data_IF_330322479736
#
_entry.id   IF_330322479736
#
_cell.length_a   1.000
_cell.length_b   1.000
_cell.length_c   1.000
_cell.angle_alpha   90.00
_cell.angle_beta   90.00
_cell.angle_gamma   90.00
#
_symmetry.space_group_name_H-M   'P 1'
#
loop_
_entity.id
_entity.type
_entity.pdbx_description
1 polymer ?
#
# COMPACT_ATOMS: atom_id res chain seq x y z
N UNK A 1 -8.74 -6.61 -15.81
CA UNK A 1 -7.75 -6.94 -15.60
C UNK A 1 -7.40 -7.66 -16.75
N UNK A 2 -6.31 -6.81 -18.23
CA UNK A 2 -6.05 -8.03 -18.99
C UNK A 2 -5.20 -9.29 -18.96
N UNK A 3 -5.77 -10.11 -19.28
CA UNK A 3 -4.80 -11.70 -18.76
C UNK A 3 -2.91 -11.67 -19.45
N UNK A 4 -2.63 -10.94 -20.04
CA UNK A 4 -1.12 -10.44 -20.01
C UNK A 4 -0.52 -9.37 -19.10
N UNK A 5 -1.58 -8.55 -18.54
CA UNK A 5 -0.53 -8.10 -17.61
C UNK A 5 -1.08 -8.96 -16.18
N UNK A 6 -2.18 -9.84 -16.02
CA UNK A 6 -1.62 -10.52 -14.43
C UNK A 6 -0.31 -11.37 -14.85
N UNK A 7 -0.12 -12.32 -16.24
CA UNK A 7 1.01 -12.91 -16.34
C UNK A 7 1.99 -12.49 -16.01
N UNK A 8 2.48 -11.11 -16.27
CA UNK A 8 3.47 -10.10 -16.78
C UNK A 8 3.91 -10.11 -15.33
N UNK A 9 2.88 -9.48 -13.91
CA UNK A 9 2.84 -9.34 -12.55
C UNK A 9 3.22 -10.46 -11.56
N UNK A 10 2.44 -11.89 -12.01
CA UNK A 10 3.59 -12.66 -11.62
C UNK A 10 4.45 -13.39 -12.05
N UNK A 11 5.18 -12.74 -13.22
CA UNK A 11 6.52 -13.47 -13.37
C UNK A 11 7.14 -11.94 -13.10
N UNK A 12 6.76 -10.46 -12.73
CA UNK A 12 7.66 -9.82 -11.98
C UNK A 12 7.70 -10.26 -10.62
N UNK A 13 6.79 -10.78 -9.63
CA UNK A 13 6.73 -11.60 -8.18
C UNK A 13 7.80 -12.51 -8.32
N UNK A 14 7.85 -13.30 -9.28
CA UNK A 14 8.77 -14.51 -8.88
C UNK A 14 9.83 -14.30 -8.78
N UNK A 15 10.70 -13.35 -9.61
CA UNK A 15 12.09 -13.13 -9.85
C UNK A 15 12.44 -11.73 -8.94
N UNK A 16 11.14 -11.32 -8.23
CA UNK A 16 11.50 -10.49 -6.72
C UNK A 16 11.72 -11.94 -5.78
N UNK A 17 10.67 -12.94 -5.49
CA UNK A 17 10.78 -13.95 -4.59
C UNK A 17 12.24 -14.21 -4.57
N UNK A 18 12.49 -14.66 -5.44
CA UNK A 18 14.19 -15.09 -5.81
C UNK A 18 15.38 -14.23 -6.09
N UNK A 19 15.44 -13.01 -6.17
CA UNK A 19 16.37 -11.83 -5.98
C UNK A 19 16.87 -11.35 -4.89
N UNK A 20 16.03 -11.68 -3.50
CA UNK A 20 16.66 -11.10 -2.61
C UNK A 20 16.13 -9.41 -2.41
N UNK A 21 15.57 -8.85 -3.08
CA UNK A 21 15.30 -7.61 -2.86
C UNK A 21 14.37 -7.24 -2.15
N UNK A 22 14.12 -5.93 -1.50
CA UNK A 22 13.33 -5.57 -0.66
C UNK A 22 11.84 -5.54 -0.79
N UNK A 23 10.99 -6.01 -0.22
CA UNK A 23 9.70 -5.69 -0.04
C UNK A 23 9.12 -4.55 -0.34
N UNK A 24 9.40 -3.40 0.25
CA UNK A 24 9.32 -1.99 -0.29
C UNK A 24 10.80 -1.86 -0.72
N UNK A 25 10.64 -0.88 -2.05
CA UNK A 25 12.09 -0.07 -2.29
C UNK A 25 11.12 1.51 -2.52
N UNK A 26 11.87 2.54 -1.75
CA UNK A 26 11.24 3.90 -1.89
C UNK A 26 12.18 4.45 -2.13
N UNK A 27 12.01 5.08 -3.28
CA UNK A 27 13.54 5.89 -4.08
C UNK A 27 12.92 7.38 -4.70
N UNK A 28 13.84 8.22 -4.09
CA UNK A 28 13.60 9.70 -4.07
C UNK A 28 12.12 10.34 -3.95
N UNK A 29 11.43 9.72 -3.16
CA UNK A 29 10.19 9.67 -3.33
C UNK A 29 9.96 11.28 -2.80
N UNK A 30 8.99 11.97 -3.49
CA UNK A 30 8.54 13.38 -2.68
C UNK A 30 7.31 13.47 -3.05
N UNK A 31 6.98 14.34 -1.90
CA UNK A 31 5.01 14.95 -2.32
C UNK A 31 5.17 16.68 -1.75
N UNK A 32 4.61 17.39 -2.74
CA UNK A 32 4.19 18.69 -1.92
C UNK A 32 3.07 18.97 -2.56
N UNK A 33 2.58 19.74 -1.71
CA UNK A 33 1.46 20.48 -1.24
C UNK A 33 1.25 22.05 -1.44
N UNK A 34 1.54 22.11 -3.10
CA UNK A 34 1.57 23.35 -3.21
C UNK A 34 3.00 23.84 -2.92
N UNK A 35 3.10 25.17 -1.96
CA UNK A 35 4.35 25.37 -1.44
C UNK A 35 5.21 24.47 -0.45
N UNK A 36 4.59 23.85 0.12
CA UNK A 36 4.56 23.18 1.16
C UNK A 36 5.05 21.38 0.32
N UNK A 37 6.45 21.00 0.66
CA UNK A 37 7.38 20.14 0.40
C UNK A 37 7.44 19.05 1.59
N UNK A 38 6.51 18.26 1.86
CA UNK A 38 5.91 17.31 2.88
C UNK A 38 6.94 16.15 2.54
N UNK A 39 7.28 15.76 1.51
CA UNK A 39 8.56 14.51 1.37
C UNK A 39 9.05 15.32 0.41
N UNK A 40 11.07 15.31 0.38
CA UNK A 40 12.05 15.61 -0.41
C UNK A 40 12.73 14.89 -0.12
N UNK A 41 12.79 14.20 -1.64
CA UNK A 41 13.87 12.72 -1.76
C UNK A 41 13.72 11.97 -0.72
N UNK A 42 12.68 11.39 -0.60
CA UNK A 42 12.80 10.35 0.61
C UNK A 42 13.37 8.81 -0.17
N UNK A 43 14.35 8.29 0.50
CA UNK A 43 14.67 6.98 -0.16
C UNK A 43 14.74 6.00 1.09
N UNK A 44 14.21 4.36 0.60
CA UNK A 44 14.49 3.58 1.99
C UNK A 44 13.96 2.39 1.76
N UNK A 45 14.90 1.05 1.79
CA UNK A 45 14.39 -0.27 1.55
C UNK A 45 13.66 -0.83 2.79
N UNK A 46 12.37 -1.52 3.09
CA UNK A 46 11.83 -2.15 3.58
C UNK A 46 11.84 -3.61 3.47
N UNK A 47 12.32 -4.54 4.04
CA UNK A 47 12.36 -5.83 3.76
C UNK A 47 11.32 -6.67 4.29
N UNK A 48 11.56 -8.38 3.81
CA UNK A 48 10.23 -8.74 4.76
C UNK A 48 10.74 -9.20 6.29
N UNK A 49 9.42 -8.72 7.25
CA UNK A 49 9.92 -9.26 8.31
C UNK A 49 10.64 -8.22 9.20
N UNK A 50 10.63 -6.77 8.42
CA UNK A 50 11.45 -5.64 9.18
C UNK A 50 9.77 -5.07 10.34
N UNK A 51 10.33 -4.11 11.36
CA UNK A 51 9.71 -3.43 11.88
C UNK A 51 10.39 -1.64 11.96
N UNK A 52 9.76 -1.52 11.23
CA UNK A 52 10.40 0.39 10.78
C UNK A 52 9.14 1.04 11.93
N UNK A 53 10.22 1.82 12.58
CA UNK A 53 9.30 2.96 12.80
C UNK A 53 9.89 4.22 12.45
N UNK A 54 8.67 5.39 12.37
CA UNK A 54 9.24 6.75 11.34
C UNK A 54 8.60 7.40 12.54
N UNK A 55 9.94 8.61 12.87
CA UNK A 55 10.12 9.43 13.96
C UNK A 55 10.22 11.18 13.71
N UNK A 56 9.76 11.98 14.11
CA UNK A 56 9.83 13.18 14.14
C UNK A 56 8.63 13.87 14.44
N UNK A 57 9.35 15.55 14.53
CA UNK A 57 7.73 16.06 15.20
C UNK A 57 6.55 16.07 14.62
N UNK A 58 5.40 16.89 15.17
CA UNK A 58 4.25 17.00 14.09
C UNK A 58 4.66 17.80 12.86
N UNK A 59 3.61 17.42 11.78
CA UNK A 59 3.84 18.03 10.66
C UNK A 59 5.27 18.08 9.56
N UNK A 60 5.96 16.91 10.11
CA UNK A 60 7.34 16.39 9.29
C UNK A 60 7.00 15.41 7.99
N UNK A 61 5.96 15.14 7.27
CA UNK A 61 5.72 14.02 6.75
C UNK A 61 5.57 12.48 7.29
N UNK A 62 5.13 12.49 8.35
CA UNK A 62 5.42 10.87 8.76
C UNK A 62 4.10 9.87 7.90
N UNK A 63 3.24 10.40 8.48
CA UNK A 63 1.70 10.30 7.87
C UNK A 63 1.71 10.52 6.23
N UNK A 64 1.92 11.39 5.83
CA UNK A 64 2.08 12.11 4.04
C UNK A 64 3.07 10.46 3.71
N UNK A 65 4.11 9.96 4.47
CA UNK A 65 5.41 8.71 3.72
C UNK A 65 4.12 7.84 3.85
N UNK A 66 3.30 7.33 4.73
CA UNK A 66 2.59 6.32 5.34
C UNK A 66 1.76 6.07 3.64
N UNK A 67 0.81 7.41 3.78
CA UNK A 67 -0.51 7.23 2.76
C UNK A 67 0.36 7.28 1.25
N UNK A 68 1.45 7.62 1.25
CA UNK A 68 2.54 7.47 -0.23
C UNK A 68 2.32 5.91 -0.33
N UNK A 69 3.03 4.91 0.49
CA UNK A 69 3.35 3.84 0.09
C UNK A 69 2.36 2.72 0.01
N UNK A 70 0.92 3.02 -0.33
CA UNK A 70 -0.21 2.63 -0.55
C UNK A 70 -0.71 3.60 -1.62
N UNK A 71 -0.49 4.76 -2.13
CA UNK A 71 -1.50 5.65 -3.12
C UNK A 71 -2.25 6.12 -2.30
N UNK A 72 -2.56 6.16 -1.47
CA UNK A 72 -3.40 7.33 -0.73
C UNK A 72 -3.43 8.34 -1.21
N UNK A 73 -2.35 9.04 -0.31
CA UNK A 73 -1.85 10.34 -1.45
C UNK A 73 -0.71 9.44 -2.81
N UNK A 74 -0.91 10.45 -3.82
CA UNK A 74 -0.21 10.28 -4.78
C UNK A 74 1.36 11.28 -4.72
N UNK A 75 2.21 10.56 -4.57
CA UNK A 75 3.51 11.46 -4.89
C UNK A 75 3.39 11.84 -6.14
N UNK A 76 4.36 13.75 -5.67
CA UNK A 76 4.78 14.15 -7.01
C UNK A 76 5.60 13.39 -7.81
N UNK A 77 6.73 13.01 -7.15
CA UNK A 77 8.00 12.73 -7.80
C UNK A 77 8.70 11.14 -6.95
N UNK A 78 9.05 10.45 -7.59
CA UNK A 78 10.10 9.75 -7.20
C UNK A 78 9.15 7.80 -7.64
N UNK A 79 9.47 7.01 -7.22
CA UNK A 79 9.01 5.87 -7.25
C UNK A 79 9.13 4.86 -6.10
N UNK A 80 8.03 4.02 -5.61
CA UNK A 80 7.83 3.11 -5.23
C UNK A 80 7.49 1.56 -5.70
N UNK A 81 8.28 0.60 -5.65
CA UNK A 81 8.53 -0.30 -5.90
C UNK A 81 8.16 -1.24 -4.78
N UNK A 82 7.17 -2.40 -5.12
CA UNK A 82 6.53 -3.36 -3.96
C UNK A 82 6.57 -4.29 -4.88
N UNK A 83 6.84 -5.78 -3.98
CA UNK A 83 7.22 -6.80 -4.78
C UNK A 83 7.72 -6.65 -6.06
N UNK A 84 9.12 -6.08 -6.31
CA UNK A 84 9.15 -5.85 -7.47
C UNK A 84 8.61 -4.80 -8.42
N UNK A 85 7.29 -4.53 -8.35
CA UNK A 85 6.68 -3.61 -9.18
C UNK A 85 6.67 -2.46 -8.66
N UNK A 86 6.44 -1.83 -9.50
CA UNK A 86 6.59 -0.08 -9.85
C UNK A 86 5.31 -0.02 -9.42
N UNK A 87 4.45 0.42 -7.97
CA UNK A 87 2.92 1.01 -7.95
C UNK A 87 2.77 2.41 -8.31
N UNK A 88 4.06 3.52 -8.62
CA UNK A 88 3.64 5.04 -8.69
C UNK A 88 3.10 4.97 -9.94
N UNK A 89 3.70 3.88 -11.16
CA UNK A 89 3.57 3.41 -12.44
C UNK A 89 1.71 3.86 -12.05
N UNK A 90 1.39 4.85 -13.23
CA UNK A 90 -0.29 5.20 -13.58
C UNK A 90 -0.79 3.53 -14.42
N UNK A 91 -0.13 2.86 -14.76
CA UNK A 91 -0.21 1.65 -15.64
C UNK A 91 -0.71 0.48 -14.79
N UNK A 92 -0.38 0.80 -13.40
CA UNK A 92 0.02 -0.38 -12.88
C UNK A 92 -1.64 -0.38 -11.84
N UNK A 93 -2.95 -1.45 -11.74
CA UNK A 93 -3.68 -1.65 -10.87
C UNK A 93 -2.99 -1.56 -9.57
N UNK A 94 -3.22 -0.63 -8.69
CA UNK A 94 -3.30 -0.02 -7.04
C UNK A 94 -4.18 -1.13 -6.18
N UNK A 95 -5.22 -1.62 -6.72
CA UNK A 95 -6.12 -1.54 -6.00
C UNK A 95 -5.65 -3.95 -5.67
N UNK A 96 -4.86 -4.13 -6.72
CA UNK A 96 -4.53 -5.52 -6.13
C UNK A 96 -3.16 -5.31 -5.14
N UNK A 97 -2.89 -4.24 -5.37
CA UNK A 97 -1.51 -4.29 -4.54
C UNK A 97 -1.53 -4.08 -3.14
N UNK A 98 -2.98 -3.36 -2.63
CA UNK A 98 -3.97 -2.41 -1.46
C UNK A 98 -4.22 -3.44 -1.16
N UNK A 99 -4.74 -4.84 -1.59
CA UNK A 99 -5.44 -6.24 -1.13
C UNK A 99 -4.31 -6.77 -0.26
N UNK A 100 -2.66 -6.77 -0.19
CA UNK A 100 -1.79 -7.00 0.59
C UNK A 100 -1.37 -6.09 1.44
N UNK A 101 -1.83 -4.64 1.58
CA UNK A 101 -1.18 -3.92 2.59
C UNK A 101 -2.43 -3.53 3.55
N UNK A 102 -2.67 -3.67 4.77
CA UNK A 102 -2.92 -3.73 5.57
C UNK A 102 -2.75 -2.23 6.19
N UNK A 103 -3.94 -0.72 6.35
CA UNK A 103 -3.37 0.54 6.89
C UNK A 103 -4.45 0.48 8.12
N UNK A 104 -3.97 1.30 9.50
CA UNK A 104 -4.55 1.26 10.64
C UNK A 104 -4.39 2.79 10.79
N UNK A 105 -6.08 3.19 10.61
CA UNK A 105 -5.70 4.74 10.66
C UNK A 105 -5.71 5.35 12.33
N UNK A 106 -5.85 6.64 12.53
CA UNK A 106 -6.18 7.43 13.78
C UNK A 106 -7.45 7.44 13.93
N UNK A 107 -8.67 7.40 13.09
CA UNK A 107 -9.89 7.37 12.94
C UNK A 107 -9.98 5.38 12.93
N UNK A 108 -11.28 5.36 13.56
CA UNK A 108 -11.80 3.96 13.51
C UNK A 108 -12.11 3.93 11.78
N UNK A 109 -12.50 4.93 11.05
CA UNK A 109 -13.02 4.93 9.51
C UNK A 109 -13.79 3.88 9.12
N UNK A 110 -15.09 3.48 10.22
CA UNK A 110 -16.07 2.34 9.74
C UNK A 110 -17.40 2.91 9.28
N UNK A 111 -17.93 2.01 8.48
CA UNK A 111 -18.86 2.69 7.80
C UNK A 111 -20.03 3.15 8.66
N UNK A 112 -20.50 4.06 9.19
CA UNK A 112 -21.65 4.27 9.93
C UNK A 112 -22.93 3.85 9.89
N UNK A 113 -23.50 3.56 8.76
CA UNK A 113 -24.44 3.00 8.29
C UNK A 113 -24.54 1.44 8.04
N UNK A 114 -23.35 1.11 8.92
CA UNK A 114 -23.23 -1.04 8.80
C UNK A 114 -22.91 -0.80 10.81
N UNK A 115 -23.67 -2.31 10.96
CA UNK A 115 -23.12 -2.84 11.91
C UNK A 115 -21.59 -3.50 11.80
N UNK A 116 -20.65 -3.49 13.01
CA UNK A 116 -19.66 -3.75 13.33
C UNK A 116 -19.76 -4.90 12.55
N UNK A 117 -20.12 -6.07 12.97
CA UNK A 117 -20.07 -7.58 12.22
C UNK A 117 -19.91 -7.14 10.66
N UNK A 118 -20.74 -6.03 10.32
CA UNK A 118 -20.59 -5.94 8.43
C UNK A 118 -19.66 -4.98 8.22
N UNK A 119 -19.01 -4.19 9.07
CA UNK A 119 -17.98 -3.67 8.79
C UNK A 119 -16.49 -4.54 8.84
N UNK A 120 -16.60 -5.25 9.47
CA UNK A 120 -14.90 -6.62 9.83
C UNK A 120 -15.57 -7.82 8.33
N UNK A 121 -16.59 -7.99 8.15
CA UNK A 121 -17.22 -8.80 7.06
C UNK A 121 -16.91 -8.42 5.89
N UNK A 122 -16.94 -6.97 5.47
CA UNK A 122 -17.05 -6.25 3.91
C UNK A 122 -16.26 -6.57 3.38
N UNK A 123 -14.83 -6.23 3.77
CA UNK A 123 -13.27 -6.83 3.24
C UNK A 123 -13.13 -8.44 2.62
N UNK A 124 -13.38 -9.26 3.69
CA UNK A 124 -13.08 -10.98 3.02
C UNK A 124 -14.08 -11.39 2.33
N UNK A 125 -15.39 -10.99 2.65
CA UNK A 125 -16.92 -11.04 1.93
C UNK A 125 -16.25 -10.42 0.23
N UNK A 126 -15.88 -9.23 -0.26
CA UNK A 126 -15.75 -8.37 -1.55
C UNK A 126 -14.42 -8.45 -1.84
N UNK A 127 -13.32 -9.03 -1.27
CA UNK A 127 -11.78 -9.05 -1.87
C UNK A 127 -11.91 -10.19 -1.87
N UNK A 128 -11.67 -11.61 -1.68
CA UNK A 128 -11.29 -12.75 -1.05
C UNK A 128 -12.42 -13.28 -1.07
N UNK A 129 -13.50 -13.19 -2.19
CA UNK A 129 -14.97 -13.52 -1.76
C UNK A 129 -15.36 -14.88 -1.07
N UNK A 130 -15.63 -14.60 0.11
CA UNK A 130 -15.55 -15.63 1.34
C UNK A 130 -17.10 -15.32 1.38
N UNK A 131 -18.04 -16.32 2.20
CA UNK A 131 -19.23 -16.74 2.20
C UNK A 131 -18.93 -16.02 3.47
N UNK A 132 -20.87 -15.20 3.45
CA UNK A 132 -21.06 -14.60 5.25
C UNK A 132 -20.15 -15.84 6.51
N UNK A 133 -20.78 -16.62 6.31
CA UNK A 133 -20.87 -17.71 7.74
C UNK A 133 -18.83 -17.83 7.71
N UNK A 134 -18.45 -17.90 7.27
CA UNK A 134 -16.58 -18.18 6.79
C UNK A 134 -16.04 -16.66 7.17
N UNK A 135 -16.37 -15.60 6.67
CA UNK A 135 -16.09 -14.45 6.91
C UNK A 135 -16.11 -13.70 8.89
N UNK A 136 -17.56 -14.56 8.93
CA UNK A 136 -18.09 -13.99 10.73
C UNK A 136 -17.01 -15.01 11.56
N UNK A 137 -16.74 -16.01 11.25
CA UNK A 137 -15.99 -17.06 12.00
C UNK A 137 -14.05 -16.57 12.22
N UNK A 138 -14.29 -15.82 10.87
CA UNK A 138 -12.64 -15.52 11.47
C UNK A 138 -12.25 -14.01 12.18
#
# INVERSE_FOLDING_TARGET
>A
MNDKKRLQMEEMKAVWETSGAPLIQVKDLEKHFDDLHALNGVSVDINKGDVVFVVGPSGSGKSTFLRCLNRLEEPTAGAILFEGVNITDRMTDINLHRQKMGMVFQQFNLFPHMTIMKNLTLGPMKLQNMSKEAAEAQ
#
